data_IF_476166302352
#
_entry.id   IF_476166302352
#
_cell.length_a   1.000
_cell.length_b   1.000
_cell.length_c   1.000
_cell.angle_alpha   90.00
_cell.angle_beta   90.00
_cell.angle_gamma   90.00
#
_symmetry.space_group_name_H-M   'P 1'
#
loop_
_entity.id
_entity.type
_entity.pdbx_description
1 polymer ?
#
# COMPACT_ATOMS: atom_id res chain seq x y z
N UNK A 1 -10.96 -16.10 13.85
CA UNK A 1 -10.12 -15.32 12.82
C UNK A 1 -8.76 -16.76 12.43
N UNK A 2 -7.68 -16.09 13.38
CA UNK A 2 -6.08 -17.20 13.10
C UNK A 2 -6.68 -18.66 12.71
N UNK A 3 -7.72 -19.20 13.46
CA UNK A 3 -8.12 -20.28 13.51
C UNK A 3 -8.16 -21.23 11.94
N UNK A 4 -9.51 -20.12 11.28
CA UNK A 4 -9.50 -19.97 9.86
C UNK A 4 -8.98 -19.44 8.99
N UNK A 5 -7.39 -19.16 9.22
CA UNK A 5 -6.74 -19.30 8.82
C UNK A 5 -5.85 -20.11 8.69
N UNK A 6 -5.84 -21.09 9.69
CA UNK A 6 -5.08 -22.15 9.97
C UNK A 6 -5.61 -23.52 8.80
N UNK A 7 -6.92 -23.27 9.39
CA UNK A 7 -7.31 -24.32 8.89
C UNK A 7 -7.34 -24.18 7.30
N UNK A 8 -7.56 -23.18 6.65
CA UNK A 8 -7.12 -22.68 5.33
C UNK A 8 -6.07 -23.21 4.39
N UNK A 9 -5.04 -22.89 5.30
CA UNK A 9 -3.59 -22.75 5.07
C UNK A 9 -3.71 -24.36 4.66
N UNK A 10 -4.13 -25.40 6.02
CA UNK A 10 -4.21 -26.92 6.37
C UNK A 10 -4.47 -27.64 4.93
N UNK A 11 -5.78 -27.01 4.34
CA UNK A 11 -6.62 -27.84 2.93
C UNK A 11 -5.37 -27.55 2.12
N UNK A 12 -5.24 -26.17 1.70
CA UNK A 12 -3.88 -26.11 0.87
C UNK A 12 -2.84 -27.21 0.87
N UNK A 13 -2.03 -27.20 1.74
CA UNK A 13 -1.04 -27.99 2.58
C UNK A 13 -1.36 -29.24 2.19
N UNK A 14 -2.82 -29.82 2.57
CA UNK A 14 -3.28 -31.29 2.16
C UNK A 14 -3.43 -31.51 0.64
N UNK A 15 -3.78 -30.54 0.13
CA UNK A 15 -4.25 -30.54 -1.27
C UNK A 15 -2.59 -30.84 -2.13
N UNK A 16 -1.59 -30.32 -1.42
CA UNK A 16 -0.73 -30.48 -2.53
C UNK A 16 -0.19 -31.97 -2.43
N UNK A 17 -0.22 -32.40 -1.17
CA UNK A 17 0.60 -33.54 -0.53
C UNK A 17 -0.43 -34.45 -1.44
N UNK A 18 -1.82 -34.04 -1.20
CA UNK A 18 -2.66 -35.46 -2.41
C UNK A 18 -2.50 -35.33 -3.83
N UNK A 19 -1.88 -34.27 -4.33
CA UNK A 19 -1.46 -34.46 -5.61
C UNK A 19 -0.51 -35.01 -6.01
N UNK A 20 0.57 -34.99 -5.00
CA UNK A 20 1.77 -35.97 -4.50
C UNK A 20 2.82 -34.81 -5.55
N UNK A 21 2.70 -33.25 -5.22
CA UNK A 21 3.06 -32.67 -5.45
C UNK A 21 3.88 -31.90 -4.74
N UNK A 22 4.46 -32.04 -3.03
CA UNK A 22 4.80 -32.02 -2.05
C UNK A 22 6.37 -31.71 -2.64
N UNK A 23 7.07 -32.81 -2.75
CA UNK A 23 8.54 -32.46 -2.83
C UNK A 23 8.99 -31.53 -4.29
N UNK A 24 8.04 -31.02 -5.30
CA UNK A 24 8.43 -30.14 -5.83
C UNK A 24 7.48 -28.95 -5.93
N UNK A 25 7.32 -28.70 -4.34
CA UNK A 25 6.82 -26.95 -4.24
C UNK A 25 7.33 -26.56 -2.78
N UNK A 26 7.66 -25.21 -3.28
CA UNK A 26 8.02 -24.76 -2.08
C UNK A 26 6.63 -23.78 -1.71
N UNK A 27 7.03 -23.68 -0.21
CA UNK A 27 5.39 -23.72 0.46
C UNK A 27 6.22 -22.64 1.31
N UNK A 28 5.52 -20.94 1.16
CA UNK A 28 6.50 -19.92 2.71
C UNK A 28 5.17 -19.24 2.70
N UNK A 29 4.99 -19.51 4.14
CA UNK A 29 3.63 -18.73 5.07
C UNK A 29 4.47 -17.78 6.10
N UNK A 30 3.73 -16.11 5.54
CA UNK A 30 4.72 -15.24 6.52
C UNK A 30 3.01 -14.12 6.78
N UNK A 31 3.57 -13.41 7.36
CA UNK A 31 3.26 -12.63 7.69
C UNK A 31 3.36 -10.52 6.95
N UNK A 32 2.31 -9.71 6.22
CA UNK A 32 3.23 -8.68 5.97
C UNK A 32 3.84 -7.84 7.18
N UNK A 33 3.54 -7.35 8.00
CA UNK A 33 3.49 -6.69 9.19
C UNK A 33 2.88 -7.28 10.24
N UNK A 34 3.39 -6.81 11.19
CA UNK A 34 3.25 -6.93 12.61
C UNK A 34 1.44 -6.61 12.98
N UNK A 35 1.03 -6.75 14.19
CA UNK A 35 0.04 -7.10 14.35
C UNK A 35 -1.25 -5.69 14.70
N UNK A 36 -2.28 -5.46 14.59
CA UNK A 36 -2.41 -4.19 14.32
C UNK A 36 -3.03 -3.95 15.81
N UNK A 37 -2.46 -4.50 17.13
CA UNK A 37 -2.56 -4.24 18.62
C UNK A 37 -1.67 -4.63 19.18
N UNK A 38 -1.58 -4.18 20.24
CA UNK A 38 0.01 -4.72 21.59
C UNK A 38 -0.84 -6.33 21.84
N UNK A 39 -1.89 -6.86 21.48
CA UNK A 39 -1.86 -8.85 21.85
C UNK A 39 -1.19 -9.13 21.36
N UNK A 40 -0.99 -10.49 21.53
CA UNK A 40 -0.18 -11.45 20.92
C UNK A 40 1.02 -11.00 19.88
N UNK A 41 2.11 -10.03 20.39
CA UNK A 41 2.77 -9.60 19.54
C UNK A 41 4.21 -9.74 20.36
N UNK A 42 4.25 -10.59 20.99
CA UNK A 42 5.26 -11.47 21.62
C UNK A 42 6.04 -10.08 22.66
N UNK A 43 5.85 -9.60 22.84
CA UNK A 43 6.18 -8.49 24.06
C UNK A 43 6.83 -7.33 23.35
N UNK A 44 7.13 -7.40 21.67
CA UNK A 44 7.64 -5.88 21.26
C UNK A 44 6.90 -5.62 21.59
N UNK A 45 8.35 -3.89 20.91
CA UNK A 45 7.41 -2.77 21.37
C UNK A 45 6.97 -2.44 19.89
N UNK A 46 5.78 -1.70 19.76
CA UNK A 46 5.53 -1.59 18.51
C UNK A 46 4.13 -2.02 17.89
N UNK A 47 3.46 -2.24 17.00
CA UNK A 47 2.85 -2.67 15.80
C UNK A 47 2.62 -2.15 14.59
N UNK A 48 1.85 -2.57 13.97
CA UNK A 48 1.54 -2.28 12.53
C UNK A 48 1.55 -0.54 12.32
N UNK A 49 2.76 -0.56 11.38
CA UNK A 49 2.66 0.60 11.03
C UNK A 49 4.00 1.75 12.11
N UNK A 50 4.84 0.80 12.86
CA UNK A 50 5.83 1.09 13.75
C UNK A 50 7.01 0.88 13.21
N UNK A 51 7.92 1.16 12.79
CA UNK A 51 9.28 0.55 12.60
C UNK A 51 10.01 -0.20 13.64
N UNK A 52 9.44 -0.61 14.53
CA UNK A 52 10.27 -1.37 15.69
C UNK A 52 9.66 -2.93 15.50
N UNK A 53 10.72 -3.35 16.34
CA UNK A 53 10.33 -5.44 16.35
C UNK A 53 8.70 -5.57 15.89
N UNK A 54 8.24 -4.77 17.07
CA UNK A 54 6.55 -5.80 16.95
C UNK A 54 5.82 -4.87 15.59
N UNK A 55 6.30 -4.10 15.08
CA UNK A 55 5.94 -3.62 13.58
C UNK A 55 6.30 -4.60 12.94
N UNK A 56 7.74 -4.57 12.59
CA UNK A 56 8.69 -5.35 11.31
C UNK A 56 8.90 -6.52 11.52
N UNK A 57 8.66 -7.38 12.80
CA UNK A 57 8.89 -9.51 13.20
C UNK A 57 7.85 -9.66 12.96
N UNK A 58 7.70 -10.59 12.02
CA UNK A 58 6.66 -11.56 11.61
C UNK A 58 6.88 -12.62 11.92
N UNK A 59 5.82 -14.18 11.86
CA UNK A 59 6.42 -15.40 11.49
C UNK A 59 6.79 -15.43 9.69
N UNK A 60 7.60 -16.44 10.03
CA UNK A 60 7.78 -17.23 8.69
C UNK A 60 7.99 -18.47 8.49
N UNK A 61 7.43 -19.19 7.94
CA UNK A 61 7.93 -20.77 7.79
C UNK A 61 8.35 -20.87 6.51
N UNK A 62 8.91 -21.88 5.88
CA UNK A 62 9.36 -22.15 4.94
C UNK A 62 9.47 -24.04 4.78
N UNK A 63 8.43 -24.71 3.90
CA UNK A 63 8.52 -26.04 3.80
C UNK A 63 9.05 -26.37 2.20
N UNK A 64 10.18 -27.11 2.17
CA UNK A 64 10.22 -27.78 0.65
C UNK A 64 10.56 -29.41 1.08
N UNK A 65 10.15 -30.43 1.04
CA UNK A 65 10.44 -31.47 1.57
C UNK A 65 11.47 -32.36 0.61
N UNK A 66 12.09 -33.29 1.35
CA UNK A 66 13.50 -33.39 0.25
C UNK A 66 14.64 -32.95 -0.05
N UNK A 67 14.42 -31.14 0.20
CA UNK A 67 14.89 -30.02 -0.08
C UNK A 67 15.68 -29.32 1.17
N UNK A 68 14.63 -29.41 2.31
CA UNK A 68 14.94 -28.19 3.32
C UNK A 68 14.58 -29.48 4.40
N UNK A 69 15.84 -29.58 5.84
CA UNK A 69 15.58 -30.27 6.54
C UNK A 69 14.25 -29.90 7.08
N UNK A 70 13.47 -30.34 7.99
CA UNK A 70 12.00 -30.46 8.78
C UNK A 70 12.83 -29.96 9.53
N UNK A 71 12.13 -29.52 10.44
CA UNK A 71 12.66 -29.07 12.13
C UNK A 71 13.52 -27.86 12.40
N UNK A 72 13.59 -27.57 11.31
CA UNK A 72 14.75 -26.44 11.15
C UNK A 72 14.64 -24.98 11.90
N UNK A 73 15.70 -24.29 12.93
CA UNK A 73 15.08 -22.66 13.05
C UNK A 73 16.41 -22.01 12.38
N UNK A 74 16.09 -21.15 11.74
CA UNK A 74 16.88 -19.89 11.50
C UNK A 74 16.97 -18.96 12.25
N UNK A 75 18.61 -18.65 12.89
CA UNK A 75 18.55 -17.71 13.85
C UNK A 75 19.21 -16.14 13.09
N UNK A 76 19.87 -16.51 12.23
CA UNK A 76 20.17 -15.13 11.21
C UNK A 76 19.19 -14.49 11.29
N UNK A 77 19.31 -13.26 10.81
CA UNK A 77 18.21 -12.01 10.91
C UNK A 77 17.94 -12.20 8.64
N UNK A 78 17.04 -11.77 8.90
CA UNK A 78 16.22 -12.46 7.40
C UNK A 78 14.96 -11.32 7.30
N UNK A 79 14.77 -11.11 6.01
CA UNK A 79 13.65 -9.98 5.55
C UNK A 79 12.88 -10.49 4.68
N UNK A 80 11.85 -10.39 4.17
CA UNK A 80 11.11 -10.55 2.55
C UNK A 80 12.14 -10.23 1.56
N UNK A 81 12.88 -9.18 1.54
CA UNK A 81 13.59 -9.15 0.62
C UNK A 81 14.27 -9.90 0.07
N UNK A 82 14.56 -11.20 0.98
CA UNK A 82 15.86 -12.24 0.46
C UNK A 82 15.09 -13.58 -0.16
N UNK A 83 13.33 -13.36 -0.17
CA UNK A 83 12.17 -13.93 -0.61
C UNK A 83 13.10 -14.39 -2.14
N UNK A 84 13.34 -13.01 -3.04
CA UNK A 84 13.56 -12.96 -4.43
C UNK A 84 14.80 -13.65 -4.99
N UNK A 85 15.86 -13.35 -4.07
CA UNK A 85 16.99 -14.33 -4.77
C UNK A 85 17.60 -15.56 -3.92
N UNK A 86 16.20 -16.31 -2.82
CA UNK A 86 15.95 -17.41 -2.57
C UNK A 86 15.63 -18.11 -3.40
N UNK A 87 14.38 -17.85 -4.01
CA UNK A 87 13.54 -18.21 -4.69
C UNK A 87 13.86 -18.73 -6.44
N UNK A 88 15.22 -17.42 -6.81
CA UNK A 88 15.74 -17.39 -8.26
C UNK A 88 16.97 -18.36 -7.66
N UNK A 89 17.51 -18.44 -6.88
CA UNK A 89 18.22 -19.76 -6.29
C UNK A 89 17.91 -21.06 -6.15
N UNK A 90 17.33 -21.11 -5.73
CA UNK A 90 16.18 -22.42 -5.75
C UNK A 90 15.60 -22.81 -6.91
N UNK A 91 15.55 -22.20 -8.24
CA UNK A 91 15.01 -22.64 -9.19
C UNK A 91 16.12 -22.66 -9.90
N UNK A 92 17.42 -22.58 -10.01
CA UNK A 92 18.40 -22.58 -10.87
C UNK A 92 18.50 -21.37 -11.89
N UNK A 93 17.52 -20.26 -12.19
CA UNK A 93 17.40 -18.96 -12.77
C UNK A 93 18.79 -17.83 -12.17
N UNK A 94 19.14 -17.47 -13.02
CA UNK A 94 20.50 -16.51 -13.49
C UNK A 94 19.87 -15.16 -13.88
N UNK A 95 19.47 -14.30 -12.72
CA UNK A 95 18.90 -12.94 -13.26
C UNK A 95 19.67 -11.92 -12.97
N UNK A 96 20.14 -10.81 -14.04
CA UNK A 96 20.79 -9.89 -14.05
C UNK A 96 19.64 -8.70 -13.88
N UNK A 97 19.71 -7.49 -12.59
CA UNK A 97 18.92 -6.68 -12.46
C UNK A 97 19.86 -5.65 -12.55
N UNK A 98 19.23 -4.69 -13.30
CA UNK A 98 19.21 -3.21 -13.54
C UNK A 98 19.67 -2.39 -12.38
N UNK A 99 20.20 -3.16 -11.55
CA UNK A 99 20.42 -2.32 -10.12
C UNK A 99 20.52 -3.45 -9.22
N UNK A 100 21.58 -3.35 -8.26
CA UNK A 100 21.40 -3.96 -6.89
C UNK A 100 20.62 -4.15 -6.37
N UNK A 101 19.67 -5.94 -5.39
CA UNK A 101 18.70 -5.94 -4.47
C UNK A 101 19.53 -6.04 -3.31
N UNK A 102 18.92 -5.94 -2.57
CA UNK A 102 18.89 -5.76 -0.92
C UNK A 102 19.44 -6.72 -0.41
N UNK A 103 17.97 -7.75 -1.02
CA UNK A 103 18.06 -9.15 -0.19
C UNK A 103 19.49 -10.32 -0.89
N UNK A 104 19.60 -11.31 -0.46
CA UNK A 104 20.73 -12.30 -0.39
C UNK A 104 19.86 -13.69 -0.63
N UNK A 105 20.65 -14.48 -1.26
CA UNK A 105 19.55 -15.44 -0.98
C UNK A 105 20.12 -16.64 -0.11
N UNK A 106 18.46 -16.99 0.77
CA UNK A 106 18.63 -17.74 2.62
C UNK A 106 19.27 -19.54 1.82
N UNK A 107 19.27 -19.91 0.87
CA UNK A 107 19.77 -21.54 0.29
C UNK A 107 20.48 -22.06 1.36
N UNK A 108 21.44 -21.52 1.33
CA UNK A 108 22.35 -22.17 2.48
C UNK A 108 22.09 -21.77 3.81
N UNK A 109 21.54 -20.71 4.30
CA UNK A 109 20.92 -21.17 5.52
C UNK A 109 19.90 -22.17 5.86
N UNK A 110 18.75 -22.38 4.83
CA UNK A 110 17.88 -23.17 4.69
C UNK A 110 18.59 -24.53 4.05
N UNK A 111 19.51 -25.37 3.85
CA UNK A 111 19.94 -26.59 3.39
C UNK A 111 20.94 -27.26 3.97
N UNK A 112 21.78 -26.22 4.39
CA UNK A 112 23.34 -26.87 4.86
C UNK A 112 23.06 -26.33 6.45
N UNK A 113 23.76 -27.77 6.92
CA UNK A 113 23.83 -27.80 8.83
C UNK A 113 24.78 -26.49 8.96
N UNK A 114 25.95 -26.08 8.65
CA UNK A 114 26.58 -25.48 9.11
C UNK A 114 26.50 -24.10 8.64
N UNK A 115 25.94 -23.52 7.41
CA UNK A 115 25.69 -22.14 7.18
C UNK A 115 25.82 -21.10 8.26
N UNK A 116 26.75 -19.78 7.93
CA UNK A 116 26.87 -18.94 8.51
C UNK A 116 26.66 -17.77 7.83
N UNK A 117 25.67 -16.88 8.75
CA UNK A 117 25.01 -15.81 7.94
C UNK A 117 26.14 -14.44 8.13
N UNK A 118 26.15 -13.54 6.86
CA UNK A 118 27.48 -12.52 6.94
C UNK A 118 26.94 -12.09 8.69
N UNK A 119 28.33 -11.39 9.28
CA UNK A 119 28.18 -10.93 9.85
C UNK A 119 27.60 -9.42 10.33
N UNK A 120 28.10 -8.30 9.02
CA UNK A 120 27.51 -7.19 8.62
C UNK A 120 26.10 -6.94 7.62
N UNK A 121 25.46 -8.03 8.25
CA UNK A 121 24.14 -7.29 7.44
C UNK A 121 23.41 -6.60 8.36
N UNK A 122 22.49 -5.75 7.50
CA UNK A 122 21.40 -4.75 7.82
C UNK A 122 20.40 -4.93 7.23
N UNK A 123 19.32 -4.78 8.17
CA UNK A 123 17.45 -4.62 7.35
C UNK A 123 17.15 -3.59 7.73
N UNK A 124 16.80 -2.82 6.87
CA UNK A 124 16.15 -1.69 7.01
C UNK A 124 14.46 -1.34 7.06
N UNK A 125 13.98 -0.63 7.73
CA UNK A 125 12.71 -0.13 7.80
C UNK A 125 12.19 1.27 7.79
N UNK A 126 11.32 1.82 6.93
CA UNK A 126 11.21 3.29 7.02
C UNK A 126 10.07 3.82 6.61
N UNK A 127 9.29 4.96 7.26
CA UNK A 127 8.01 5.45 7.16
C UNK A 127 8.09 6.89 7.36
N UNK A 128 7.73 7.49 5.80
CA UNK A 128 8.01 9.10 6.07
C UNK A 128 9.84 9.16 5.68
N UNK A 129 10.05 10.32 6.84
CA UNK A 129 11.21 10.47 6.93
C UNK A 129 11.78 9.60 8.53
N UNK A 130 11.26 8.91 8.71
CA UNK A 130 11.86 7.90 9.85
C UNK A 130 12.82 6.61 9.27
N UNK A 131 13.74 6.12 9.59
CA UNK A 131 14.25 5.33 9.30
C UNK A 131 14.64 4.31 10.30
N UNK A 132 14.34 3.01 10.55
CA UNK A 132 15.07 2.43 11.76
C UNK A 132 15.94 1.39 11.02
N UNK A 133 17.24 0.93 11.54
CA UNK A 133 18.16 -0.47 10.96
C UNK A 133 18.00 -1.33 12.71
N UNK A 134 18.18 -2.59 11.52
CA UNK A 134 18.33 -3.74 12.63
C UNK A 134 19.34 -4.59 11.98
N UNK A 135 20.65 -4.81 12.81
CA UNK A 135 21.89 -5.64 12.30
C UNK A 135 21.31 -7.16 12.87
N UNK A 136 22.17 -8.51 13.09
CA UNK A 136 22.17 -9.62 14.34
C UNK A 136 21.63 -9.27 15.35
N UNK A 137 22.07 -8.19 15.98
CA UNK A 137 22.50 -8.53 17.55
C UNK A 137 21.38 -6.86 18.21
N UNK A 138 21.80 -5.68 17.39
CA UNK A 138 21.06 -4.34 17.33
C UNK A 138 19.52 -3.86 16.97
N UNK A 139 19.16 -3.29 17.22
CA UNK A 139 18.28 -2.69 16.23
C UNK A 139 18.74 -0.47 17.13
N UNK A 140 18.47 0.53 15.97
CA UNK A 140 18.45 1.44 15.86
C UNK A 140 17.36 2.16 15.46
N UNK A 141 16.65 2.80 16.43
CA UNK A 141 14.68 3.03 16.14
C UNK A 141 15.12 4.67 15.54
N UNK A 142 13.76 4.82 15.20
CA UNK A 142 13.75 6.23 14.20
C UNK A 142 14.17 7.63 15.18
N UNK A 143 14.52 7.30 16.34
CA UNK A 143 14.70 8.59 17.41
C UNK A 143 16.14 8.42 17.76
N UNK A 144 17.26 7.10 17.03
CA UNK A 144 18.11 7.41 17.09
C UNK A 144 18.69 6.54 18.16
N UNK A 145 17.92 5.65 18.99
CA UNK A 145 18.29 5.03 20.30
C UNK A 145 18.59 3.33 19.87
N UNK A 146 19.68 3.10 20.52
CA UNK A 146 19.99 1.63 20.41
C UNK A 146 19.46 1.07 21.21
N UNK A 147 19.46 -0.41 20.83
CA UNK A 147 18.86 -1.58 21.98
C UNK A 147 19.18 -2.91 21.17
N UNK A 148 19.59 -3.54 22.07
CA UNK A 148 20.33 -4.80 22.03
C UNK A 148 19.06 -6.37 22.13
N UNK A 149 18.18 -6.31 21.09
CA UNK A 149 17.17 -7.27 20.88
C UNK A 149 16.93 -8.69 21.25
N UNK A 150 18.94 -9.28 21.03
CA UNK A 150 18.93 -10.33 21.68
C UNK A 150 18.26 -10.43 23.66
N UNK A 151 18.42 -9.24 23.59
CA UNK A 151 18.14 -9.67 25.33
C UNK A 151 16.85 -8.46 25.87
N UNK A 152 16.66 -7.62 25.15
CA UNK A 152 15.54 -7.13 25.08
C UNK A 152 14.74 -6.52 23.87
N UNK A 153 13.83 -7.82 23.29
CA UNK A 153 12.88 -7.25 21.97
C UNK A 153 11.97 -6.04 22.23
N UNK A 154 11.65 -5.63 23.64
CA UNK A 154 10.73 -5.12 23.91
C UNK A 154 11.59 -3.55 23.70
N UNK A 155 12.75 -3.25 23.78
CA UNK A 155 13.24 -2.05 23.44
C UNK A 155 13.07 -0.97 24.61
N UNK A 156 13.09 -1.68 25.63
CA UNK A 156 12.58 -0.97 26.77
C UNK A 156 14.06 -0.29 27.78
N UNK A 157 15.30 -0.73 27.11
CA UNK A 157 16.77 -0.32 28.03
C UNK A 157 17.57 0.29 26.19
N UNK A 158 17.72 1.44 26.62
CA UNK A 158 18.59 2.26 25.19
C UNK A 158 19.74 2.06 26.02
N UNK A 159 20.50 1.21 24.97
CA UNK A 159 22.15 0.89 25.02
C UNK A 159 23.15 1.59 24.43
N UNK A 160 22.71 3.04 23.87
CA UNK A 160 23.37 3.88 22.54
C UNK A 160 24.83 4.65 23.57
N UNK A 161 24.26 4.94 24.55
CA UNK A 161 25.70 5.09 25.67
C UNK A 161 26.80 4.22 26.04
N UNK A 162 26.34 2.71 25.83
CA UNK A 162 27.12 1.87 26.29
C UNK A 162 27.66 1.18 24.92
N UNK A 163 26.91 1.36 23.81
CA UNK A 163 27.68 1.19 22.53
C UNK A 163 27.94 2.02 21.78
N UNK A 164 28.40 3.13 22.13
CA UNK A 164 28.66 4.56 21.33
C UNK A 164 29.17 3.81 19.89
N UNK A 165 29.92 3.15 19.91
CA UNK A 165 30.49 2.83 17.96
C UNK A 165 29.50 1.74 17.10
N UNK A 166 28.51 1.48 18.20
CA UNK A 166 27.52 0.36 17.00
C UNK A 166 26.21 1.59 16.97
N UNK A 167 26.69 2.03 17.75
CA UNK A 167 25.22 3.41 17.80
C UNK A 167 25.68 4.14 16.31
N UNK A 168 27.05 4.99 16.27
CA UNK A 168 27.44 5.64 15.62
C UNK A 168 27.11 5.09 13.82
N UNK A 169 27.52 3.33 13.82
CA UNK A 169 27.56 2.72 12.82
C UNK A 169 26.25 2.67 11.97
N UNK A 170 24.81 2.34 12.69
CA UNK A 170 24.02 2.42 12.46
C UNK A 170 23.23 3.53 12.03
N UNK A 171 23.95 4.85 12.74
CA UNK A 171 23.24 6.39 12.59
C UNK A 171 23.61 6.30 11.08
N UNK A 172 25.25 6.13 10.82
CA UNK A 172 25.04 6.69 9.62
C UNK A 172 24.82 5.59 7.94
N UNK A 173 24.44 4.05 8.62
CA UNK A 173 23.29 3.32 7.62
C UNK A 173 22.08 4.42 7.60
N UNK A 174 21.37 4.58 8.43
CA UNK A 174 20.22 5.23 8.60
C UNK A 174 20.22 6.50 7.72
N UNK A 175 21.41 7.41 8.00
CA UNK A 175 21.57 8.46 6.95
C UNK A 175 21.80 7.99 5.89
N UNK A 176 22.37 7.12 5.14
CA UNK A 176 22.94 6.98 3.86
C UNK A 176 21.73 6.34 3.06
N UNK A 177 20.71 5.52 3.85
CA UNK A 177 19.40 5.15 3.12
C UNK A 177 18.26 6.50 2.72
N UNK A 178 18.53 7.47 3.81
CA UNK A 178 17.57 8.88 3.97
C UNK A 178 18.28 9.41 2.57
N UNK A 179 19.83 9.32 1.96
CA UNK A 179 20.06 10.04 0.80
C UNK A 179 19.87 9.32 -0.07
N UNK A 180 19.48 8.19 -0.22
CA UNK A 180 19.85 7.11 -1.79
C UNK A 180 18.32 7.26 -2.03
N UNK A 181 17.04 6.81 -0.59
CA UNK A 181 16.00 6.04 -1.08
C UNK A 181 14.80 6.98 -0.78
N UNK A 182 14.74 7.86 0.06
CA UNK A 182 13.69 8.91 0.39
C UNK A 182 13.65 9.99 -0.33
N UNK A 183 12.46 10.16 -1.25
CA UNK A 183 12.39 11.32 -2.16
C UNK A 183 11.92 12.34 -0.96
N UNK A 184 12.08 13.87 -1.69
CA UNK A 184 12.04 14.92 -0.67
C UNK A 184 10.95 15.38 -0.95
N UNK A 185 9.78 15.03 -1.93
CA UNK A 185 8.35 15.09 -2.55
C UNK A 185 8.04 14.00 -3.47
N UNK A 186 7.11 13.17 -3.47
CA UNK A 186 6.64 12.43 -4.77
C UNK A 186 5.77 13.04 -5.10
N UNK A 187 6.04 13.96 -6.47
CA UNK A 187 4.69 14.61 -7.04
C UNK A 187 4.69 13.98 -8.73
N UNK A 188 4.67 12.95 -8.78
CA UNK A 188 4.39 11.59 -9.85
C UNK A 188 2.69 11.74 -9.87
N UNK A 189 2.60 12.37 -11.68
CA UNK A 189 0.95 12.39 -11.74
C UNK A 189 0.55 11.25 -11.63
N UNK A 190 -1.01 10.82 -12.11
CA UNK A 190 -0.64 10.06 -12.47
C UNK A 190 -0.91 9.52 -14.26
N UNK A 191 -0.71 8.53 -14.15
CA UNK A 191 -0.56 8.70 -15.99
C UNK A 191 -1.70 8.22 -16.46
N UNK A 192 -2.18 8.51 -17.63
CA UNK A 192 -3.22 7.89 -18.52
C UNK A 192 -3.13 8.00 -19.62
N UNK A 193 -3.67 6.92 -19.96
CA UNK A 193 -3.54 6.68 -21.63
C UNK A 193 -2.57 5.12 -21.91
N UNK A 194 -1.87 4.64 -21.09
CA UNK A 194 -0.98 2.94 -20.56
C UNK A 194 -2.00 2.24 -21.15
N UNK A 195 -3.05 2.18 -20.32
CA UNK A 195 -4.02 1.11 -20.84
C UNK A 195 -5.37 1.97 -21.10
N UNK A 196 -5.99 1.09 -21.88
CA UNK A 196 -6.96 1.74 -22.10
C UNK A 196 -7.94 2.66 -21.63
N UNK A 197 -8.71 2.47 -20.97
CA UNK A 197 -9.02 2.58 -19.41
C UNK A 197 -8.31 3.32 -18.13
N UNK A 198 -8.36 4.91 -17.41
CA UNK A 198 -7.60 4.45 -16.36
C UNK A 198 -8.77 5.44 -15.52
N UNK A 199 -8.89 4.55 -14.15
CA UNK A 199 -9.92 5.19 -13.09
C UNK A 199 -8.85 6.23 -12.24
N UNK A 200 -9.38 7.28 -12.17
CA UNK A 200 -9.18 8.39 -11.51
C UNK A 200 -9.72 8.71 -9.98
N UNK A 201 -9.17 7.81 -9.05
CA UNK A 201 -10.21 7.38 -7.75
C UNK A 201 -10.09 8.49 -6.82
N UNK A 202 -11.54 8.92 -6.05
CA UNK A 202 -11.07 9.90 -4.68
C UNK A 202 -10.17 9.89 -3.80
N UNK A 203 -9.79 8.62 -3.82
CA UNK A 203 -8.59 8.43 -2.35
C UNK A 203 -7.55 9.41 -3.50
N UNK A 204 -6.78 9.37 -4.23
CA UNK A 204 -6.29 9.73 -4.97
C UNK A 204 -6.39 11.10 -6.34
N UNK A 205 -7.60 11.51 -5.52
CA UNK A 205 -7.83 13.37 -5.96
C UNK A 205 -8.07 14.39 -4.69
N UNK A 206 -8.02 15.72 -4.73
CA UNK A 206 -8.21 16.34 -4.11
C UNK A 206 -9.21 16.89 -4.15
N UNK A 207 -9.97 17.53 -3.58
CA UNK A 207 -11.67 18.41 -3.04
C UNK A 207 -11.17 19.71 -2.89
N UNK A 208 -11.58 20.74 -3.22
CA UNK A 208 -11.58 22.08 -2.97
C UNK A 208 -12.81 22.97 -2.57
N UNK A 209 -13.01 24.24 -1.85
CA UNK A 209 -14.16 24.82 -2.18
C UNK A 209 -15.10 24.28 -1.00
N UNK A 210 -14.99 23.12 -0.04
CA UNK A 210 -15.43 22.80 0.84
C UNK A 210 -15.63 21.31 0.60
N UNK A 211 -15.68 20.43 -0.15
CA UNK A 211 -15.62 19.22 -0.66
C UNK A 211 -14.57 18.39 0.35
N UNK A 212 -14.98 17.50 0.42
CA UNK A 212 -14.84 16.55 1.76
C UNK A 212 -14.25 15.04 0.80
N UNK A 213 -13.53 14.56 1.89
CA UNK A 213 -13.98 12.60 1.54
C UNK A 213 -15.09 12.56 2.45
N UNK A 214 -16.03 11.14 2.47
CA UNK A 214 -16.79 10.61 3.23
C UNK A 214 -15.96 10.32 4.24
N UNK A 215 -14.84 9.97 4.39
CA UNK A 215 -13.65 9.53 5.66
C UNK A 215 -12.39 9.68 5.19
N UNK A 216 -11.49 9.93 6.49
CA UNK A 216 -10.30 10.16 6.57
C UNK A 216 -9.07 9.14 5.93
N UNK A 217 -9.22 8.14 6.14
CA UNK A 217 -9.16 6.84 5.77
C UNK A 217 -9.30 6.68 3.99
N UNK A 218 -8.37 7.26 3.10
CA UNK A 218 -9.24 7.44 1.82
C UNK A 218 -9.21 6.07 0.78
N UNK A 219 -8.75 5.09 1.54
CA UNK A 219 -9.17 3.96 0.67
C UNK A 219 -10.78 3.82 1.43
N UNK A 220 -11.28 3.18 -0.25
CA UNK A 220 -12.91 3.55 -0.26
C UNK A 220 -13.75 4.55 -0.02
N UNK A 221 -13.21 5.52 0.35
CA UNK A 221 -13.50 7.07 0.27
C UNK A 221 -14.29 7.39 -1.01
N UNK A 222 -15.26 8.45 -0.81
CA UNK A 222 -15.89 9.06 -2.38
C UNK A 222 -15.65 11.09 -1.72
N UNK A 223 -15.87 11.65 -2.68
CA UNK A 223 -15.97 12.72 -2.50
C UNK A 223 -17.63 12.91 -1.95
N UNK A 224 -18.00 14.06 -0.75
CA UNK A 224 -19.20 14.46 -0.54
C UNK A 224 -19.13 15.73 -0.07
N UNK A 225 -20.25 16.68 -0.14
CA UNK A 225 -20.39 17.98 0.38
C UNK A 225 -19.61 19.29 -0.69
N UNK A 226 -20.22 18.86 -1.69
CA UNK A 226 -20.15 19.58 -2.91
C UNK A 226 -21.31 20.89 -2.75
N UNK A 227 -21.36 21.55 -2.37
CA UNK A 227 -22.06 22.87 -1.89
C UNK A 227 -22.66 23.58 -3.24
N UNK A 228 -21.73 24.24 -3.31
CA UNK A 228 -21.25 25.29 -3.97
C UNK A 228 -20.35 25.48 -5.77
N UNK A 229 -20.65 26.17 -6.67
CA UNK A 229 -19.74 26.04 -7.84
C UNK A 229 -18.55 26.29 -7.78
N UNK A 230 -18.40 27.11 -6.81
CA UNK A 230 -16.59 27.33 -6.49
C UNK A 230 -15.59 25.91 -5.65
N UNK A 231 -16.73 24.79 -5.55
CA UNK A 231 -15.91 23.63 -5.42
C UNK A 231 -15.34 23.11 -6.83
N UNK A 232 -13.92 22.54 -6.51
CA UNK A 232 -13.50 21.34 -7.19
C UNK A 232 -12.96 20.51 -7.22
N UNK A 233 -12.96 19.23 -7.81
CA UNK A 233 -12.26 18.35 -7.89
C UNK A 233 -11.42 17.66 -8.78
N UNK A 234 -9.80 17.67 -8.00
CA UNK A 234 -8.65 17.64 -9.23
C UNK A 234 -7.78 16.67 -8.51
N UNK A 235 -6.82 16.13 -9.79
CA UNK A 235 -6.30 15.15 -10.04
C UNK A 235 -4.76 15.77 -11.05
N UNK A 236 -3.83 15.52 -10.44
CA UNK A 236 -2.44 15.77 -11.33
C UNK A 236 -2.34 14.47 -12.58
N UNK A 237 -2.26 14.80 -13.86
CA UNK A 237 -2.66 14.02 -14.66
C UNK A 237 -1.23 14.03 -15.16
N UNK A 238 -0.65 13.01 -16.22
CA UNK A 238 -0.22 12.89 -17.22
C UNK A 238 -0.43 11.76 -18.05
N UNK A 239 -0.37 12.73 -19.79
CA UNK A 239 -1.16 12.08 -20.66
C UNK A 239 -0.23 11.10 -21.08
N UNK A 240 -0.19 10.14 -21.11
CA UNK A 240 1.53 9.29 -22.35
C UNK A 240 1.09 9.17 -23.23
N UNK A 241 -0.28 9.15 -23.79
CA UNK A 241 -0.39 8.60 -25.22
C UNK A 241 -2.00 9.39 -25.79
N UNK A 242 -1.10 10.19 -26.85
CA UNK A 242 -2.68 11.46 -26.78
C UNK A 242 -4.20 10.52 -28.19
N UNK A 243 -5.21 11.36 -28.05
CA UNK A 243 -6.13 10.79 -28.40
C UNK A 243 -7.29 11.33 -27.89
N UNK A 244 -8.53 10.50 -28.32
CA UNK A 244 -10.00 10.73 -27.60
C UNK A 244 -10.17 9.65 -26.64
N UNK A 245 -10.53 10.50 -25.14
CA UNK A 245 -11.29 10.33 -24.40
C UNK A 245 -12.51 10.46 -23.97
N UNK A 246 -13.37 9.41 -23.80
CA UNK A 246 -14.48 9.50 -22.88
C UNK A 246 -14.21 9.70 -21.61
N UNK A 247 -14.62 11.25 -20.82
CA UNK A 247 -14.53 11.14 -19.46
C UNK A 247 -16.04 11.03 -18.40
N UNK A 248 -15.44 9.54 -17.90
CA UNK A 248 -16.94 9.15 -17.08
C UNK A 248 -16.86 9.34 -15.27
N UNK A 249 -17.95 9.98 -15.23
CA UNK A 249 -18.13 10.32 -13.49
C UNK A 249 -18.67 9.07 -12.75
N UNK A 250 -18.19 8.77 -11.97
CA UNK A 250 -19.26 7.52 -11.25
C UNK A 250 -19.91 8.72 -9.89
N UNK A 251 -20.91 9.07 -9.56
CA UNK A 251 -21.60 9.77 -9.67
C UNK A 251 -22.84 9.09 -8.38
N UNK A 252 -23.40 9.84 -7.23
CA UNK A 252 -24.79 10.03 -7.21
C UNK A 252 -25.33 11.01 -6.87
N UNK A 253 -26.48 11.40 -7.20
CA UNK A 253 -27.35 12.74 -7.07
C UNK A 253 -28.82 12.27 -6.30
N UNK A 254 -28.98 13.53 -5.29
CA UNK A 254 -29.99 13.08 -4.63
C UNK A 254 -31.42 14.00 -5.72
N UNK A 255 -32.84 13.95 -5.31
CA UNK A 255 -33.41 14.22 -6.09
C UNK A 255 -33.53 15.87 -6.39
N UNK A 256 -33.60 16.41 -5.22
CA UNK A 256 -33.10 17.88 -5.78
C UNK A 256 -32.39 18.55 -6.29
N UNK A 257 -30.86 17.75 -6.26
CA UNK A 257 -29.71 18.20 -7.24
C UNK A 257 -29.66 17.76 -8.64
N UNK A 258 -30.85 16.95 -8.91
CA UNK A 258 -31.07 16.65 -10.63
C UNK A 258 -31.24 17.94 -11.17
N UNK A 259 -30.50 17.91 -12.44
CA UNK A 259 -30.35 19.11 -13.32
C UNK A 259 -28.81 20.20 -12.87
N UNK A 260 -27.88 19.57 -12.24
CA UNK A 260 -26.23 19.93 -12.04
C UNK A 260 -25.84 19.79 -13.29
N UNK A 261 -24.93 20.60 -13.51
CA UNK A 261 -23.76 20.65 -14.96
C UNK A 261 -22.54 20.44 -14.13
N UNK A 262 -22.05 19.16 -14.68
CA UNK A 262 -20.74 18.68 -14.55
C UNK A 262 -20.19 18.73 -15.61
N UNK A 263 -18.73 19.74 -15.63
CA UNK A 263 -17.23 19.90 -16.19
C UNK A 263 -16.52 19.03 -16.08
N UNK A 264 -15.56 18.50 -17.09
CA UNK A 264 -14.13 18.30 -16.93
C UNK A 264 -13.28 18.97 -17.82
N UNK A 265 -12.39 19.51 -17.29
CA UNK A 265 -11.59 20.06 -18.49
C UNK A 265 -10.15 19.53 -17.81
N UNK A 266 -8.96 19.09 -18.94
CA UNK A 266 -7.10 19.01 -18.32
C UNK A 266 -7.23 19.36 -19.98
N UNK A 267 -5.80 19.67 -19.55
CA UNK A 267 -5.18 20.79 -20.88
C UNK A 267 -6.01 20.93 -21.78
N UNK A 268 -6.59 22.12 -21.51
CA UNK A 268 -7.40 22.88 -22.21
C UNK A 268 -8.32 22.46 -23.19
N UNK A 269 -8.57 21.04 -22.74
CA UNK A 269 -9.91 20.33 -23.45
C UNK A 269 -11.23 20.10 -22.36
N UNK A 270 -12.18 20.40 -22.50
CA UNK A 270 -13.51 20.56 -21.99
C UNK A 270 -14.77 19.68 -22.37
N UNK A 271 -15.33 19.00 -21.56
CA UNK A 271 -16.63 18.77 -21.87
C UNK A 271 -17.58 18.47 -20.50
N UNK A 272 -18.84 18.64 -20.86
CA UNK A 272 -19.29 18.90 -20.13
C UNK A 272 -21.33 18.08 -19.81
N UNK A 273 -21.77 17.81 -18.96
CA UNK A 273 -23.30 17.21 -19.23
C UNK A 273 -23.75 17.57 -18.15
N UNK A 274 -25.36 17.35 -18.25
CA UNK A 274 -26.38 17.78 -17.16
C UNK A 274 -26.55 16.26 -16.30
N UNK A 275 -26.36 16.08 -15.26
CA UNK A 275 -27.23 14.82 -14.31
C UNK A 275 -28.88 15.07 -14.73
N UNK A 276 -29.44 13.95 -15.91
CA UNK A 276 -30.94 14.18 -15.73
C UNK A 276 -31.66 13.12 -14.62
N UNK A 277 -30.78 12.21 -14.18
CA UNK A 277 -31.52 11.18 -13.32
C UNK A 277 -30.95 11.06 -12.32
N UNK A 278 -32.29 10.72 -11.04
CA UNK A 278 -32.07 10.58 -9.39
C UNK A 278 -31.22 9.43 -9.36
N UNK A 279 -30.55 9.36 -8.50
CA UNK A 279 -29.28 7.93 -8.12
C UNK A 279 -28.79 8.53 -6.98
N UNK A 280 -29.44 8.34 -5.73
CA UNK A 280 -29.34 8.26 -4.21
C UNK A 280 -29.32 7.10 -3.39
N UNK A 281 -28.80 5.83 -3.46
CA UNK A 281 -28.50 4.84 -2.76
C UNK A 281 -28.75 5.52 -1.63
N UNK A 282 -29.18 4.53 -0.40
CA UNK A 282 -29.15 4.70 0.57
C UNK A 282 -27.37 3.83 1.25
N UNK A 283 -26.63 4.30 1.65
CA UNK A 283 -25.66 3.80 2.03
C UNK A 283 -25.12 3.18 3.35
N UNK A 284 -24.70 1.95 2.89
CA UNK A 284 -24.47 0.69 3.86
C UNK A 284 -23.16 -0.13 4.10
N UNK A 285 -23.57 -1.21 5.48
CA UNK A 285 -21.66 -1.59 5.89
C UNK A 285 -22.02 -1.46 7.30
N UNK A 286 -22.27 -0.27 7.73
CA UNK A 286 -22.08 -0.04 9.35
C UNK A 286 -23.05 -0.99 9.89
N UNK A 287 -24.47 -1.38 9.74
CA UNK A 287 -25.26 -2.24 10.04
C UNK A 287 -24.78 -3.73 10.14
N UNK A 288 -23.56 -3.91 9.40
CA UNK A 288 -22.88 -5.17 9.73
C UNK A 288 -22.05 -5.67 10.37
N UNK A 289 -21.44 -4.16 11.23
CA UNK A 289 -20.18 -4.03 11.88
C UNK A 289 -20.37 -4.93 13.14
N UNK A 290 -19.86 -5.49 14.04
CA UNK A 290 -20.19 -5.42 15.11
C UNK A 290 -19.72 -4.41 16.26
N UNK A 291 -18.87 -3.58 15.44
CA UNK A 291 -18.56 -2.45 16.50
C UNK A 291 -18.26 -1.39 15.64
N UNK A 292 -18.80 -0.01 16.41
CA UNK A 292 -18.26 1.03 15.48
C UNK A 292 -16.88 1.19 15.38
N UNK A 293 -16.42 1.51 13.93
CA UNK A 293 -15.19 1.60 13.41
C UNK A 293 -14.83 3.08 13.04
N UNK A 294 -15.76 3.71 13.46
CA UNK A 294 -14.88 5.40 13.11
C UNK A 294 -14.59 6.52 12.54
N UNK A 295 -13.88 5.46 11.23
CA UNK A 295 -13.15 6.26 10.30
C UNK A 295 -13.49 5.71 9.11
N UNK A 296 -13.97 4.81 8.89
CA UNK A 296 -14.49 4.14 7.33
C UNK A 296 -15.50 4.81 6.28
N UNK A 297 -15.54 4.61 5.80
CA UNK A 297 -16.60 5.31 4.68
C UNK A 297 -17.76 3.98 4.81
N UNK A 298 -18.81 4.32 5.02
CA UNK A 298 -20.12 3.13 4.43
C UNK A 298 -20.08 3.47 2.52
N UNK A 299 -20.33 1.91 2.54
CA UNK A 299 -20.38 1.63 1.27
C UNK A 299 -21.70 2.58 0.65
N UNK A 300 -21.54 2.86 -0.76
CA UNK A 300 -22.43 3.53 -1.43
C UNK A 300 -22.38 3.13 -2.81
N UNK A 301 -23.45 2.84 -3.19
CA UNK A 301 -23.26 2.68 -5.17
C UNK A 301 -23.71 3.61 -6.06
N UNK A 302 -22.33 3.93 -6.60
CA UNK A 302 -22.56 4.76 -7.71
C UNK A 302 -22.38 4.57 -9.27
N UNK A 303 -23.40 4.96 -10.01
CA UNK A 303 -23.57 5.15 -11.46
C UNK A 303 -22.63 5.71 -11.92
N UNK A 304 -21.95 4.84 -13.43
CA UNK A 304 -21.32 5.65 -14.55
C UNK A 304 -22.65 6.91 -15.17
N UNK A 305 -21.75 8.29 -15.95
CA UNK A 305 -22.47 8.61 -16.27
C UNK A 305 -21.25 9.50 -17.35
N UNK A 306 -21.57 9.60 -18.71
CA UNK A 306 -20.45 10.23 -19.26
C UNK A 306 -20.33 11.74 -19.65
N UNK A 307 -19.65 12.42 -19.45
CA UNK A 307 -19.51 13.99 -19.40
C UNK A 307 -19.41 14.02 -21.14
N UNK A 308 -18.72 13.11 -21.87
CA UNK A 308 -19.00 13.48 -23.12
C UNK A 308 -17.03 13.35 -23.67
N UNK A 309 -16.52 13.69 -24.58
CA UNK A 309 -15.35 13.97 -24.89
C UNK A 309 -14.02 14.49 -24.75
N UNK A 310 -12.87 14.29 -24.79
CA UNK A 310 -11.95 15.19 -24.52
C UNK A 310 -10.68 14.79 -25.67
N UNK A 311 -10.52 15.43 -26.75
CA UNK A 311 -9.36 15.35 -27.80
C UNK A 311 -8.05 15.42 -26.87
N UNK A 312 -7.62 14.45 -26.02
CA UNK A 312 -6.47 15.31 -25.08
C UNK A 312 -4.87 14.97 -25.95
N UNK A 313 -3.72 16.29 -25.69
CA UNK A 313 -2.79 15.90 -26.58
C UNK A 313 -1.64 14.95 -25.64
N UNK A 314 -0.73 14.69 -25.79
CA UNK A 314 0.20 14.23 -24.84
C UNK A 314 1.01 15.71 -24.28
N UNK A 315 1.16 14.95 -22.83
CA UNK A 315 1.78 16.09 -21.70
C UNK A 315 0.71 15.60 -20.33
N UNK A 316 1.36 16.87 -19.21
CA UNK A 316 0.93 17.10 -18.11
C UNK A 316 -0.07 18.23 -17.59
N UNK A 317 -0.78 18.03 -16.68
CA UNK A 317 -1.70 18.90 -16.90
C UNK A 317 -2.85 18.37 -15.38
N UNK A 318 -3.55 19.26 -14.83
CA UNK A 318 -4.25 18.80 -13.75
C UNK A 318 -5.85 18.99 -14.40
N UNK A 319 -6.51 17.82 -14.39
CA UNK A 319 -7.84 17.44 -14.38
C UNK A 319 -8.57 17.79 -13.35
N UNK A 320 -9.97 18.81 -13.54
CA UNK A 320 -10.63 19.47 -13.07
C UNK A 320 -11.67 19.13 -13.20
N UNK A 321 -12.56 18.28 -12.08
CA UNK A 321 -14.32 18.57 -12.07
C UNK A 321 -14.46 19.79 -11.42
N UNK A 322 -15.62 20.29 -12.22
CA UNK A 322 -16.31 21.69 -11.62
C UNK A 322 -17.51 21.48 -11.69
N UNK A 323 -18.95 22.25 -11.50
CA UNK A 323 -20.06 22.20 -11.52
C UNK A 323 -20.39 23.65 -12.22
N UNK A 324 -20.89 23.71 -13.04
CA UNK A 324 -20.89 25.03 -14.08
C UNK A 324 -22.29 25.26 -13.15
N UNK A 325 -23.29 24.51 -12.83
CA UNK A 325 -24.56 24.90 -12.24
C UNK A 325 -25.09 23.44 -11.27
N UNK A 326 -25.79 24.75 -10.26
CA UNK A 326 -26.09 23.65 -9.02
C UNK A 326 -27.73 24.43 -8.58
N UNK A 327 -28.69 23.22 -9.30
CA UNK A 327 -30.03 24.13 -8.76
C UNK A 327 -30.58 23.59 -7.37
N UNK A 328 -29.86 22.37 -6.94
CA UNK A 328 -30.82 22.45 -5.39
C UNK A 328 -29.39 22.87 -4.25
N UNK A 329 -29.18 21.84 -2.89
CA UNK A 329 -28.81 22.20 -2.41
C UNK A 329 -27.24 21.92 -2.26
N UNK A 330 -26.94 21.09 -3.53
CA UNK A 330 -25.40 20.75 -3.72
C UNK A 330 -25.31 20.22 -4.92
N UNK A 331 -23.94 19.58 -5.38
CA UNK A 331 -23.75 18.85 -6.47
C UNK A 331 -23.57 17.31 -6.28
N UNK A 332 -23.39 16.49 -7.33
CA UNK A 332 -22.68 15.34 -7.40
C UNK A 332 -22.21 14.69 -6.09
N UNK A 333 -22.05 13.67 -5.44
CA UNK A 333 -21.18 13.22 -4.93
C UNK A 333 -19.82 11.97 -6.04
N UNK A 334 -18.89 11.80 -5.50
CA UNK A 334 -18.05 11.49 -6.96
C UNK A 334 -17.24 10.62 -5.88
N UNK A 335 -17.13 9.42 -6.61
CA UNK A 335 -16.16 8.16 -6.61
C UNK A 335 -15.38 8.17 -7.15
N UNK A 336 -14.99 8.11 -8.61
CA UNK A 336 -13.86 8.40 -9.76
C UNK A 336 -14.56 8.96 -10.83
N UNK A 337 -13.43 9.44 -11.57
CA UNK A 337 -13.61 9.68 -12.37
C UNK A 337 -12.83 8.96 -13.53
N UNK A 338 -13.38 8.46 -15.13
CA UNK A 338 -12.93 7.44 -15.74
C UNK A 338 -12.40 8.09 -17.04
N UNK A 339 -11.04 7.84 -17.43
CA UNK A 339 -10.49 8.40 -18.63
C UNK A 339 -10.63 7.37 -19.54
N UNK A 340 -11.70 6.82 -20.80
CA UNK A 340 -11.42 6.14 -21.53
C UNK A 340 -11.20 6.39 -22.63
N UNK A 341 -9.87 6.00 -23.22
CA UNK A 341 -8.90 5.81 -24.41
C UNK A 341 -10.32 5.16 -25.71
N UNK A 342 -10.44 5.91 -26.71
CA UNK A 342 -11.22 5.55 -27.68
C UNK A 342 -11.10 4.92 -29.05
#
# INVERSE_FOLDING_TARGET
MCENIDWNVGRLVSKIDELGLADNTIVIYFADNGPNSFRWNGDMKGRKGSLDEGGTRVPCIIRWPEHIPAGRTIEPIAGAVDLLPTLLDFAGIKQEFPKPIDGISLKPLLTEKNAQASEDRYLIASRRNQVSVRSQKYRLDADGKLYDITKDRGQRKDVSKEHPQVTAKLKEVAKRYRGEMLPNEDKRPFTVGYSTNTPLPARDGNGHGGIKRSAGAPNCSYFTNWKNTDGTITWDVEVSEPGEYEAIVYYTCPKENVGVEIEADLLGQKTSATISEVHDPESYGPESDRFDRGSESPVKDFKPFSLGTLDLPKGQGTLTLSAAKIPGDGAIEVRYVWLNRK
#
